data_IF_503346762578
#
_entry.id   IF_503346762578
#
_cell.length_a   1.000
_cell.length_b   1.000
_cell.length_c   1.000
_cell.angle_alpha   90.00
_cell.angle_beta   90.00
_cell.angle_gamma   90.00
#
_symmetry.space_group_name_H-M   'P 1'
#
loop_
_entity.id
_entity.type
_entity.pdbx_description
1 polymer ?
#
# COMPACT_ATOMS: atom_id res chain seq x y z
N UNK A 1 -6.05 -5.01 18.69
CA UNK A 1 -5.24 -4.36 18.09
C UNK A 1 -3.65 -4.78 18.54
N UNK A 2 -3.27 -4.45 19.82
CA UNK A 2 -2.12 -4.12 19.92
C UNK A 2 -1.29 -6.09 19.25
N UNK A 3 -1.95 -6.85 19.73
CA UNK A 3 -1.06 -8.16 19.65
C UNK A 3 -0.93 -8.29 17.73
N UNK A 4 -1.51 -7.82 17.32
CA UNK A 4 -1.57 -7.94 15.37
C UNK A 4 0.01 -7.01 15.18
N UNK A 5 -0.24 -5.94 15.59
CA UNK A 5 1.08 -4.89 15.27
C UNK A 5 2.56 -5.23 15.76
N UNK A 6 2.42 -6.34 16.79
CA UNK A 6 3.48 -7.08 17.38
C UNK A 6 3.97 -8.04 16.63
N UNK A 7 2.91 -8.75 15.76
CA UNK A 7 3.36 -10.00 15.33
C UNK A 7 4.00 -9.50 14.05
N UNK A 8 3.46 -8.28 13.37
CA UNK A 8 3.77 -7.42 11.95
C UNK A 8 5.18 -6.67 12.41
N UNK A 9 5.51 -5.93 13.48
CA UNK A 9 7.24 -5.87 13.94
C UNK A 9 7.99 -7.34 14.03
N UNK A 10 7.55 -8.16 14.36
CA UNK A 10 8.52 -9.12 14.91
C UNK A 10 8.66 -10.11 13.26
N UNK A 11 7.58 -9.96 12.56
CA UNK A 11 7.95 -10.72 10.89
C UNK A 11 9.04 -9.62 10.19
N UNK A 12 8.60 -8.50 10.92
CA UNK A 12 9.44 -7.26 10.21
C UNK A 12 10.77 -7.44 10.37
N UNK A 13 11.33 -7.27 11.49
CA UNK A 13 12.52 -7.70 12.22
C UNK A 13 12.92 -8.94 11.51
N UNK A 14 12.70 -10.40 11.51
CA UNK A 14 13.11 -11.32 10.70
C UNK A 14 13.23 -10.89 9.50
N UNK A 15 12.50 -10.67 8.82
CA UNK A 15 12.57 -10.64 7.14
C UNK A 15 13.66 -9.27 6.70
N UNK A 16 14.12 -8.22 7.62
CA UNK A 16 15.40 -7.25 7.64
C UNK A 16 16.50 -8.21 8.53
N UNK A 17 16.40 -9.22 9.19
CA UNK A 17 17.74 -9.90 9.29
C UNK A 17 18.12 -10.86 8.13
N UNK A 18 17.26 -11.09 7.34
CA UNK A 18 17.29 -12.07 6.27
C UNK A 18 18.21 -11.60 5.05
N UNK A 19 18.17 -10.45 5.00
CA UNK A 19 18.76 -9.65 4.01
C UNK A 19 19.52 -8.65 4.16
N UNK A 20 21.04 -8.79 3.56
CA UNK A 20 21.64 -7.74 3.26
C UNK A 20 20.87 -5.93 3.07
N UNK A 21 21.33 -4.99 3.69
CA UNK A 21 20.57 -3.99 3.70
C UNK A 21 19.98 -2.99 2.29
N UNK A 22 21.25 -3.57 1.49
CA UNK A 22 20.85 -3.28 -0.65
C UNK A 22 20.23 -4.46 -0.85
N UNK A 23 19.73 -5.07 -0.60
CA UNK A 23 19.48 -5.92 -1.21
C UNK A 23 17.81 -5.70 -1.76
N UNK A 24 17.92 -6.45 -3.01
CA UNK A 24 16.78 -5.69 -4.10
C UNK A 24 16.67 -6.89 -5.49
N UNK A 25 15.48 -7.93 -5.08
CA UNK A 25 15.36 -8.76 -6.30
C UNK A 25 16.00 -8.38 -7.66
N UNK A 26 16.03 -9.68 -8.51
CA UNK A 26 16.64 -8.97 -9.84
C UNK A 26 16.28 -10.42 -10.52
N UNK A 27 16.06 -10.24 -11.81
CA UNK A 27 15.61 -11.17 -13.12
C UNK A 27 16.75 -12.23 -13.00
N UNK A 28 18.19 -12.38 -12.62
CA UNK A 28 18.64 -13.41 -11.98
C UNK A 28 18.19 -14.68 -11.43
N UNK A 29 17.37 -14.33 -10.51
CA UNK A 29 16.85 -15.47 -9.61
C UNK A 29 15.85 -16.25 -9.86
N UNK A 30 15.15 -16.56 -9.36
CA UNK A 30 14.31 -18.03 -9.58
C UNK A 30 12.66 -16.87 -8.84
N UNK A 31 11.98 -16.62 -10.41
CA UNK A 31 10.55 -15.56 -9.80
C UNK A 31 10.11 -16.33 -9.21
N UNK A 32 9.62 -15.33 -7.96
CA UNK A 32 8.74 -15.38 -6.73
C UNK A 32 9.25 -16.45 -5.74
N UNK A 33 10.70 -16.78 -5.60
CA UNK A 33 11.39 -17.44 -4.54
C UNK A 33 11.35 -16.96 -3.38
N UNK A 34 11.28 -17.87 -2.57
CA UNK A 34 11.50 -17.16 -0.62
C UNK A 34 12.02 -16.07 -0.42
N UNK A 35 12.89 -15.89 -1.32
CA UNK A 35 13.83 -14.65 -0.54
C UNK A 35 12.84 -12.92 -1.60
N UNK A 36 12.27 -13.51 -2.86
CA UNK A 36 11.47 -12.64 -3.04
C UNK A 36 10.24 -11.93 -2.86
N UNK A 37 9.25 -13.38 -1.81
CA UNK A 37 8.26 -13.39 -1.24
C UNK A 37 8.45 -12.48 0.24
N UNK A 38 9.68 -12.74 0.74
CA UNK A 38 10.04 -12.15 2.03
C UNK A 38 10.15 -11.18 1.96
N UNK A 39 11.18 -10.46 0.79
CA UNK A 39 11.43 -9.29 0.45
C UNK A 39 9.89 -8.51 0.18
N UNK A 40 9.26 -8.73 -0.97
CA UNK A 40 7.81 -8.00 -0.75
C UNK A 40 7.34 -7.67 0.26
N UNK A 41 6.70 -9.41 1.20
CA UNK A 41 6.13 -9.51 2.65
C UNK A 41 6.48 -8.39 3.64
N UNK A 42 7.75 -7.87 3.75
CA UNK A 42 8.77 -6.90 4.32
C UNK A 42 7.88 -5.47 3.98
N UNK A 43 8.18 -5.31 2.49
CA UNK A 43 7.99 -3.97 2.07
C UNK A 43 6.30 -3.42 1.95
N UNK A 44 5.20 -4.56 1.70
CA UNK A 44 4.25 -4.22 2.31
C UNK A 44 3.81 -4.09 3.45
N UNK A 45 4.66 -4.73 4.94
CA UNK A 45 4.12 -4.56 6.14
C UNK A 45 4.92 -2.94 6.40
N UNK A 46 6.07 -2.64 6.18
CA UNK A 46 6.43 -1.58 6.17
C UNK A 46 5.82 -0.26 5.98
N UNK A 47 5.21 -0.47 4.43
CA UNK A 47 4.24 0.77 4.03
C UNK A 47 3.12 0.68 4.67
N UNK A 48 2.13 -0.45 5.24
CA UNK A 48 1.25 -0.65 6.21
C UNK A 48 1.49 0.03 7.44
N UNK A 49 2.56 -0.11 7.82
CA UNK A 49 2.93 0.61 9.04
C UNK A 49 3.50 2.18 9.04
N UNK A 50 3.93 2.25 8.15
CA UNK A 50 4.14 4.08 7.66
C UNK A 50 2.80 4.69 7.27
N UNK A 51 1.87 4.21 7.01
CA UNK A 51 0.45 4.60 6.62
C UNK A 51 -0.63 4.95 8.28
N UNK A 52 -0.66 3.70 8.85
CA UNK A 52 -0.97 3.68 10.32
C UNK A 52 -0.11 4.71 11.15
N UNK A 53 1.10 5.01 11.02
CA UNK A 53 2.10 5.88 11.79
C UNK A 53 1.69 7.43 11.51
N UNK A 54 1.44 7.56 10.02
CA UNK A 54 0.78 8.68 9.31
C UNK A 54 -0.90 9.45 10.16
N UNK A 55 -1.24 8.08 9.95
CA UNK A 55 -3.18 8.43 10.59
C UNK A 55 -2.98 8.70 12.18
N UNK A 56 -1.64 8.26 12.70
CA UNK A 56 -1.92 8.13 14.56
C UNK A 56 -1.63 9.76 14.33
N UNK A 57 -0.41 10.39 14.08
CA UNK A 57 -0.22 11.86 13.94
C UNK A 57 -1.22 12.86 12.85
N UNK A 58 -1.82 12.51 12.09
CA UNK A 58 -3.30 13.19 12.29
C UNK A 58 -4.31 13.07 13.24
N UNK A 59 -4.34 11.90 13.85
CA UNK A 59 -5.48 11.88 14.86
C UNK A 59 -4.94 12.83 16.04
N UNK A 60 -3.54 12.76 16.60
CA UNK A 60 -3.33 13.69 17.29
C UNK A 60 -2.72 14.78 17.00
N UNK A 61 -2.62 15.46 16.02
CA UNK A 61 -2.76 17.02 15.85
C UNK A 61 -3.98 17.40 15.48
N UNK A 62 -5.19 16.68 15.18
CA UNK A 62 -6.77 16.51 15.81
C UNK A 62 -6.99 16.65 17.26
N UNK A 63 -6.19 16.02 17.90
CA UNK A 63 -6.81 16.48 19.05
C UNK A 63 -5.70 17.43 20.25
N UNK A 64 -4.91 17.86 19.50
CA UNK A 64 -4.16 18.60 19.69
C UNK A 64 -4.66 20.49 19.30
N UNK A 65 -5.19 20.27 18.54
CA UNK A 65 -5.47 21.70 17.70
C UNK A 65 -6.34 22.53 18.63
N UNK A 66 -6.13 23.61 18.58
CA UNK A 66 -6.78 24.88 19.34
C UNK A 66 -8.53 24.32 19.38
N UNK A 67 -9.13 24.53 20.52
CA UNK A 67 -10.64 25.30 20.83
C UNK A 67 -10.94 26.03 19.39
N UNK A 68 -11.39 25.76 19.10
CA UNK A 68 -11.61 26.60 17.48
C UNK A 68 -12.64 27.69 17.65
N UNK A 69 -12.04 28.81 18.04
CA UNK A 69 -12.90 30.26 18.10
C UNK A 69 -11.69 30.83 17.47
N UNK A 70 -11.76 31.27 16.24
CA UNK A 70 -11.02 32.14 15.05
C UNK A 70 -12.30 32.39 14.41
N UNK A 71 -12.07 33.69 13.84
CA UNK A 71 -12.65 33.85 13.29
C UNK A 71 -13.67 33.22 11.81
N UNK A 72 -14.74 34.10 11.23
CA UNK A 72 -15.54 33.60 10.05
C UNK A 72 -14.66 32.84 8.98
N UNK A 73 -13.22 33.80 8.58
CA UNK A 73 -12.45 33.13 7.75
C UNK A 73 -11.50 31.97 8.10
N UNK A 74 -11.46 32.40 9.29
CA UNK A 74 -10.69 30.97 10.16
C UNK A 74 -10.86 29.55 9.94
N UNK A 75 -12.49 29.74 10.32
CA UNK A 75 -13.80 28.98 9.80
C UNK A 75 -13.61 27.96 8.34
N UNK A 76 -13.56 28.93 7.62
CA UNK A 76 -13.65 28.30 5.95
C UNK A 76 -12.89 28.22 5.73
N UNK A 77 -11.37 28.48 5.82
CA UNK A 77 -10.10 27.55 5.82
C UNK A 77 -10.31 26.64 6.66
N UNK A 78 -9.75 26.06 7.61
CA UNK A 78 -10.84 25.11 8.58
C UNK A 78 -11.20 24.04 8.11
N UNK A 79 -12.51 24.33 7.97
CA UNK A 79 -12.93 23.42 6.92
C UNK A 79 -12.86 22.74 5.76
N UNK A 80 -12.17 23.50 5.05
CA UNK A 80 -11.99 23.25 3.70
C UNK A 80 -10.69 22.03 3.83
N UNK A 81 -9.67 22.58 4.51
CA UNK A 81 -8.81 21.49 5.29
C UNK A 81 -8.70 19.95 5.70
N UNK A 82 -9.85 19.94 6.19
CA UNK A 82 -10.52 19.38 6.96
C UNK A 82 -11.62 18.25 5.75
N UNK A 83 -11.57 18.83 4.70
CA UNK A 83 -12.62 18.09 3.81
C UNK A 83 -11.17 17.46 2.67
N UNK A 84 -9.82 18.15 2.89
CA UNK A 84 -9.05 17.35 2.22
C UNK A 84 -8.41 16.09 3.12
N UNK A 85 -8.36 16.60 4.36
CA UNK A 85 -7.98 15.29 4.95
C UNK A 85 -8.48 14.16 4.97
N UNK A 86 -10.15 14.37 4.98
CA UNK A 86 -11.22 13.38 5.10
C UNK A 86 -10.52 12.45 3.83
N UNK A 87 -10.54 13.15 2.63
CA UNK A 87 -10.27 12.21 1.38
C UNK A 87 -9.02 11.74 1.10
N UNK A 88 -8.17 12.40 1.98
CA UNK A 88 -6.63 11.25 2.06
C UNK A 88 -7.01 10.41 2.56
N UNK A 89 -7.41 10.55 4.08
CA UNK A 89 -7.91 9.40 4.88
C UNK A 89 -8.69 8.38 3.88
N UNK A 90 -9.43 8.62 3.37
CA UNK A 90 -10.09 7.35 2.53
C UNK A 90 -9.56 6.68 1.64
N UNK A 91 -8.32 7.41 0.72
CA UNK A 91 -7.52 6.90 0.22
C UNK A 91 -6.51 6.08 0.78
N UNK A 92 -5.92 6.39 1.80
CA UNK A 92 -5.27 5.97 2.61
C UNK A 92 -5.85 3.82 3.14
N UNK A 93 -6.62 4.47 3.56
CA UNK A 93 -8.07 2.96 4.12
C UNK A 93 -7.91 2.08 2.96
N UNK A 94 -8.33 2.64 1.75
CA UNK A 94 -8.71 2.04 0.54
C UNK A 94 -7.30 1.23 0.43
N UNK A 95 -6.19 1.98 0.81
CA UNK A 95 -4.68 1.37 -0.02
C UNK A 95 -4.17 0.63 0.95
N UNK A 96 -4.78 0.64 2.35
CA UNK A 96 -4.32 -0.55 3.29
C UNK A 96 -5.11 -1.50 3.19
N UNK A 97 -6.36 -1.59 2.76
CA UNK A 97 -7.49 -2.89 2.26
C UNK A 97 -6.29 -3.87 1.34
N UNK A 98 -5.79 -2.55 -0.15
CA UNK A 98 -5.52 -3.55 -1.26
C UNK A 98 -3.55 -4.06 -0.58
N UNK A 99 -2.82 -3.67 0.45
CA UNK A 99 -1.80 -4.17 0.86
C UNK A 99 -1.97 -5.60 1.99
N UNK A 100 -3.09 -5.41 2.52
CA UNK A 100 -4.08 -6.65 3.19
C UNK A 100 -4.22 -8.14 2.12
N UNK A 101 -4.76 -7.36 0.89
CA UNK A 101 -5.17 -8.15 -0.37
C UNK A 101 -3.57 -8.74 -0.94
N UNK A 102 -2.60 -8.00 -1.02
CA UNK A 102 -1.42 -8.35 -1.16
C UNK A 102 -0.78 -9.51 -0.61
N UNK A 103 -1.10 -9.12 1.12
CA UNK A 103 -0.28 -9.85 1.94
C UNK A 103 -0.97 -11.47 1.49
N UNK A 104 -2.57 -11.26 1.82
CA UNK A 104 -3.29 -12.65 1.57
C UNK A 104 -2.97 -13.63 0.67
N UNK A 105 -2.72 -12.71 -0.95
CA UNK A 105 -2.10 -13.47 -1.77
C UNK A 105 -0.94 -14.29 -1.46
N UNK A 106 0.37 -13.29 -0.71
CA UNK A 106 1.86 -14.18 -0.83
C UNK A 106 1.21 -14.91 0.17
N UNK A 107 0.15 -15.31 1.21
CA UNK A 107 -0.09 -16.62 2.20
C UNK A 107 -0.61 -17.36 1.33
N UNK A 108 -0.99 -17.43 -0.02
CA UNK A 108 -1.62 -18.13 -0.32
C UNK A 108 -0.79 -18.40 -2.05
N UNK A 109 0.23 -17.92 -1.88
CA UNK A 109 1.28 -18.14 -3.07
C UNK A 109 0.95 -17.64 -4.31
N UNK A 110 0.06 -16.78 -4.58
CA UNK A 110 -0.59 -16.11 -6.25
C UNK A 110 0.23 -15.40 -6.28
N UNK A 111 0.74 -14.60 -5.21
CA UNK A 111 2.01 -13.21 -5.51
C UNK A 111 2.70 -13.52 -6.76
N UNK A 112 2.28 -11.87 -6.86
CA UNK A 112 2.87 -11.98 -8.64
C UNK A 112 2.73 -12.01 -9.77
N UNK A 113 1.62 -13.06 -9.70
CA UNK A 113 0.64 -13.44 -10.73
C UNK A 113 -0.07 -12.26 -11.19
N UNK A 114 -0.90 -12.33 -12.77
CA UNK A 114 -1.80 -11.54 -12.61
C UNK A 114 -3.08 -12.21 -12.98
N UNK A 115 -4.09 -11.40 -12.12
CA UNK A 115 -4.92 -12.09 -11.93
C UNK A 115 -6.27 -12.39 -13.10
N UNK A 116 -6.45 -11.72 -13.75
CA UNK A 116 -7.03 -11.78 -15.48
C UNK A 116 -6.62 -12.77 -15.95
N UNK A 117 -4.59 -12.85 -16.61
CA UNK A 117 -4.57 -13.86 -17.54
C UNK A 117 -3.37 -15.13 -16.69
N UNK A 118 -3.15 -14.99 -15.80
CA UNK A 118 -1.98 -16.26 -14.75
C UNK A 118 -0.56 -15.70 -15.19
N UNK A 119 0.06 -14.39 -16.21
CA UNK A 119 0.87 -14.12 -16.45
C UNK A 119 1.75 -13.89 -15.20
N UNK A 120 3.39 -14.14 -15.22
CA UNK A 120 4.03 -13.20 -14.72
C UNK A 120 3.92 -11.65 -14.40
N UNK A 121 3.67 -10.87 -13.44
CA UNK A 121 4.51 -9.49 -13.00
C UNK A 121 5.70 -9.49 -13.27
N UNK A 122 6.09 -8.45 -14.12
CA UNK A 122 7.21 -7.96 -13.93
C UNK A 122 7.84 -6.99 -12.51
N UNK A 123 8.93 -7.66 -12.09
CA UNK A 123 9.67 -7.52 -10.89
C UNK A 123 9.67 -5.92 -10.97
N UNK A 124 10.35 -5.18 -12.02
CA UNK A 124 10.31 -4.09 -12.05
C UNK A 124 8.76 -3.30 -11.59
N UNK A 125 7.79 -3.59 -11.96
CA UNK A 125 6.59 -3.22 -11.67
C UNK A 125 5.65 -3.40 -9.99
N UNK A 126 6.53 -5.03 -9.76
CA UNK A 126 6.33 -5.16 -8.51
C UNK A 126 6.78 -4.27 -7.39
N UNK A 127 8.53 -3.82 -7.69
CA UNK A 127 9.35 -3.26 -6.86
C UNK A 127 8.72 -1.66 -6.88
N UNK A 128 8.41 -1.09 -8.12
CA UNK A 128 7.64 0.35 -8.07
C UNK A 128 5.83 0.37 -7.53
N UNK A 129 5.00 -0.95 -7.73
CA UNK A 129 3.89 -1.01 -6.71
C UNK A 129 3.67 -2.33 -6.24
N UNK A 130 3.55 -2.49 -5.36
CA UNK A 130 3.65 -4.24 -4.62
C UNK A 130 2.21 -4.67 -4.97
N UNK A 131 1.53 -3.67 -4.84
CA UNK A 131 0.18 -4.27 -5.08
C UNK A 131 -0.51 -4.25 -6.20
N UNK A 132 0.10 -4.06 -6.83
CA UNK A 132 0.02 -4.16 -8.61
C UNK A 132 -0.78 -5.74 -8.82
N UNK A 133 -2.04 -5.72 -9.04
CA UNK A 133 -2.64 -7.29 -9.37
C UNK A 133 -2.73 -7.77 -10.88
N UNK A 134 -2.16 -6.74 -11.36
CA UNK A 134 -2.29 -6.81 -13.05
C UNK A 134 -0.75 -6.67 -14.01
N UNK A 135 -0.42 -7.22 -14.97
CA UNK A 135 0.69 -7.06 -15.87
C UNK A 135 0.35 -5.47 -16.49
N UNK A 136 1.09 -4.85 -17.05
CA UNK A 136 0.81 -3.26 -18.02
C UNK A 136 0.50 -3.78 -18.62
N UNK A 137 0.23 -4.47 -19.82
CA UNK A 137 -0.52 -4.92 -21.09
C UNK A 137 -2.32 -5.51 -20.17
N UNK A 138 -2.48 -5.86 -19.80
CA UNK A 138 -3.76 -6.38 -19.08
C UNK A 138 -4.34 -5.08 -18.31
N UNK A 139 -3.46 -4.28 -17.57
CA UNK A 139 -4.26 -3.12 -17.04
C UNK A 139 -4.09 -1.86 -18.52
N UNK A 140 -3.71 -2.00 -19.35
CA UNK A 140 -3.58 -0.86 -20.52
C UNK A 140 -4.84 -1.36 -21.61
N UNK A 141 -5.33 -2.76 -21.46
CA UNK A 141 -6.28 -2.99 -21.93
C UNK A 141 -7.76 -2.80 -21.26
N UNK A 142 -7.50 -2.97 -19.96
CA UNK A 142 -8.79 -2.70 -18.94
C UNK A 142 -8.95 -1.17 -19.08
N UNK A 143 -8.03 -0.36 -19.04
CA UNK A 143 -8.49 1.13 -18.79
C UNK A 143 -8.46 1.00 -20.46
N UNK A 144 -8.62 0.81 -22.04
CA UNK A 144 -8.79 1.36 -22.94
C UNK A 144 -10.35 0.73 -22.78
N UNK A 145 -10.87 -0.47 -22.05
CA UNK A 145 -12.00 -0.29 -22.50
C UNK A 145 -13.33 -0.04 -21.64
N UNK A 146 -12.71 0.40 -20.51
CA UNK A 146 -13.10 1.57 -19.79
C UNK A 146 -13.71 2.83 -20.09
N UNK A 147 -12.20 3.47 -20.94
CA UNK A 147 -12.48 4.93 -22.09
C UNK A 147 -13.47 4.28 -22.73
N UNK A 148 -13.84 3.53 -23.95
CA UNK A 148 -15.02 2.94 -24.75
C UNK A 148 -16.14 3.04 -24.10
N UNK A 149 -16.44 2.40 -22.80
CA UNK A 149 -17.86 2.79 -22.24
C UNK A 149 -17.93 3.35 -21.87
N UNK A 150 -17.52 4.59 -21.27
CA UNK A 150 -17.40 6.32 -20.73
C UNK A 150 -18.42 6.98 -21.58
N UNK A 151 -17.34 6.75 -23.26
CA UNK A 151 -18.17 7.62 -24.37
C UNK A 151 -19.36 7.40 -24.91
N UNK A 152 -19.79 6.41 -25.16
CA UNK A 152 -21.18 5.27 -25.29
C UNK A 152 -22.46 5.24 -24.27
#
# INVERSE_FOLDING_TARGET
MATAVSKETEILEKAKSMFAPDYSPSEDEVYMSDKHVAYFRMLLIEWKLSIRDAADQTLQSLADGPIREADLNDRASSETDWGIELRTRDRQRKLVSKIESALRRIDEGEYGYCEVTGDPIGLKRLIARPVATMTVESQEAHERREKVSRDT
#
